data_IF_609578988034
#
_entry.id   IF_609578988034
#
_cell.length_a   1.000
_cell.length_b   1.000
_cell.length_c   1.000
_cell.angle_alpha   90.00
_cell.angle_beta   90.00
_cell.angle_gamma   90.00
#
_symmetry.space_group_name_H-M   'P 1'
#
loop_
_entity.id
_entity.type
_entity.pdbx_description
1 polymer ?
#
# COMPACT_ATOMS: atom_id res chain seq x y z
N UNK A 1 -2.18 49.41 41.39
CA UNK A 1 -2.07 49.57 39.67
C UNK A 1 -2.10 50.79 40.04
N UNK A 2 -1.52 51.83 38.93
CA UNK A 2 -1.26 53.18 38.71
C UNK A 2 -2.48 54.04 37.83
N UNK A 3 -3.88 53.10 37.22
CA UNK A 3 -4.74 53.57 36.53
C UNK A 3 -3.92 54.36 34.96
N UNK A 4 -3.54 53.94 34.64
CA UNK A 4 -2.50 54.99 33.79
C UNK A 4 -3.01 54.40 31.83
N UNK A 5 -3.75 52.86 32.47
CA UNK A 5 -4.52 52.44 30.85
C UNK A 5 -3.25 51.76 29.84
N UNK A 6 -1.94 52.16 30.33
CA UNK A 6 -0.73 51.79 29.46
C UNK A 6 -0.58 50.13 29.61
N UNK A 7 -1.17 49.74 28.10
CA UNK A 7 -1.26 48.29 28.06
C UNK A 7 0.54 48.02 27.83
N UNK A 8 1.56 47.77 28.93
CA UNK A 8 3.04 47.36 28.67
C UNK A 8 2.91 45.34 28.19
N UNK A 9 2.98 45.57 26.98
CA UNK A 9 3.63 44.29 26.25
C UNK A 9 5.06 44.17 27.41
N UNK A 10 4.92 42.79 27.82
CA UNK A 10 6.18 42.42 28.05
C UNK A 10 6.55 41.72 26.79
N UNK A 11 7.35 42.28 25.75
CA UNK A 11 8.61 41.60 24.69
C UNK A 11 9.54 40.51 25.09
N UNK A 12 8.66 39.42 25.23
CA UNK A 12 8.43 38.53 25.23
C UNK A 12 8.97 38.23 23.59
N UNK A 13 10.02 38.29 23.10
CA UNK A 13 10.84 37.77 21.56
C UNK A 13 10.86 36.70 21.46
N UNK A 14 10.29 36.61 20.80
CA UNK A 14 9.98 34.71 19.80
C UNK A 14 11.50 35.44 18.93
N UNK A 15 12.57 35.39 19.19
CA UNK A 15 13.62 34.52 18.80
C UNK A 15 13.83 34.07 17.51
N UNK A 16 13.56 34.36 16.25
CA UNK A 16 13.44 33.42 15.25
C UNK A 16 15.23 33.68 14.76
N UNK A 17 16.02 33.63 15.54
CA UNK A 17 17.52 33.28 15.51
C UNK A 17 17.57 31.67 15.39
N UNK A 18 17.50 31.28 13.95
CA UNK A 18 17.73 29.92 13.17
C UNK A 18 16.51 29.33 13.57
N UNK A 19 15.47 29.55 13.83
CA UNK A 19 14.30 28.61 13.65
C UNK A 19 13.98 28.05 12.23
N UNK A 20 14.92 27.41 11.78
CA UNK A 20 14.64 25.85 11.03
C UNK A 20 13.74 24.94 12.23
N UNK A 21 12.59 24.56 11.56
CA UNK A 21 11.77 23.80 11.76
C UNK A 21 12.41 22.46 10.80
N UNK A 22 13.19 22.06 11.57
CA UNK A 22 14.04 20.62 11.49
C UNK A 22 12.89 20.01 12.12
N UNK A 23 11.34 19.48 10.99
CA UNK A 23 11.45 18.27 11.05
C UNK A 23 12.21 17.39 10.55
N UNK A 24 12.88 16.30 12.01
CA UNK A 24 13.66 15.87 10.99
C UNK A 24 13.47 14.52 9.88
N UNK A 25 12.23 14.91 9.48
CA UNK A 25 11.66 14.20 8.16
C UNK A 25 11.80 15.77 7.05
N UNK A 26 12.93 14.93 6.24
CA UNK A 26 13.44 15.53 5.12
C UNK A 26 12.53 16.08 4.04
N UNK A 27 11.19 15.56 4.28
CA UNK A 27 9.63 16.38 3.47
C UNK A 27 8.65 16.03 4.22
N UNK A 28 8.02 17.58 4.36
CA UNK A 28 6.28 17.58 5.17
C UNK A 28 5.73 16.98 4.00
N UNK A 29 5.91 15.60 4.12
CA UNK A 29 5.06 14.60 3.31
C UNK A 29 3.73 14.23 3.71
N UNK A 30 2.39 15.03 3.07
CA UNK A 30 1.51 14.21 3.73
C UNK A 30 0.31 12.96 2.55
N UNK A 31 0.70 12.07 3.83
CA UNK A 31 -0.13 10.90 3.33
C UNK A 31 -1.31 10.59 4.15
N UNK A 32 -1.90 10.53 3.15
CA UNK A 32 -3.51 10.35 3.84
C UNK A 32 -4.27 8.67 3.32
N UNK A 33 -4.75 8.24 4.45
CA UNK A 33 -5.41 6.82 4.35
C UNK A 33 -7.30 6.79 4.65
N UNK A 34 -7.84 6.79 3.94
CA UNK A 34 -8.96 6.28 4.05
C UNK A 34 -9.46 4.47 3.93
N UNK A 35 -9.53 3.92 5.24
CA UNK A 35 -9.93 2.82 5.59
C UNK A 35 -11.66 2.86 5.20
N UNK A 36 -11.98 1.64 4.05
CA UNK A 36 -12.99 1.45 3.26
C UNK A 36 -13.49 0.25 4.09
N UNK A 37 -12.92 -0.69 5.05
CA UNK A 37 -13.37 -1.75 5.72
C UNK A 37 -11.81 -2.59 6.15
N UNK A 38 -12.40 -3.40 6.62
CA UNK A 38 -11.13 -4.32 7.21
C UNK A 38 -9.74 -4.39 6.33
N UNK A 39 -9.92 -4.43 5.18
CA UNK A 39 -9.02 -5.02 4.44
C UNK A 39 -8.78 -3.49 3.18
N UNK A 40 -9.49 -3.40 3.23
CA UNK A 40 -9.85 -2.43 2.00
C UNK A 40 -9.45 -0.99 2.75
N UNK A 41 -8.26 -0.05 1.43
CA UNK A 41 -8.16 1.28 2.27
C UNK A 41 -8.09 1.64 0.39
N UNK A 42 -8.51 3.35 0.23
CA UNK A 42 -7.76 4.02 -0.16
C UNK A 42 -6.66 4.98 0.38
N UNK A 43 -5.60 5.65 -0.70
CA UNK A 43 -5.05 6.90 0.46
C UNK A 43 -4.12 7.47 -0.80
N UNK A 44 -3.56 8.58 -0.53
CA UNK A 44 -2.85 9.73 -1.44
C UNK A 44 -1.38 9.88 -0.35
N UNK A 45 -0.51 9.89 -1.52
CA UNK A 45 1.05 10.62 -1.28
C UNK A 45 0.97 11.95 -1.84
N UNK A 46 0.82 12.99 -1.43
CA UNK A 46 0.66 14.46 -2.19
C UNK A 46 1.96 14.83 -2.42
N UNK A 47 3.23 14.38 -2.41
CA UNK A 47 4.38 14.54 -2.62
C UNK A 47 5.85 13.54 -2.07
N UNK A 48 6.10 12.89 -3.08
CA UNK A 48 7.43 11.52 -3.31
C UNK A 48 8.28 12.54 -4.18
N UNK A 49 9.77 12.59 -3.46
CA UNK A 49 10.44 13.41 -4.23
C UNK A 49 11.93 12.29 -4.56
N UNK A 50 13.08 12.27 -4.78
CA UNK A 50 13.85 11.56 -5.17
C UNK A 50 14.12 10.93 -3.60
N UNK A 51 14.17 11.61 -2.91
CA UNK A 51 14.31 10.38 -1.06
C UNK A 51 13.22 9.49 -1.44
N UNK A 52 13.42 8.18 -0.42
CA UNK A 52 12.57 7.43 -0.20
C UNK A 52 11.53 7.90 0.40
N UNK A 53 10.25 7.88 0.36
CA UNK A 53 9.07 8.48 1.38
C UNK A 53 8.26 7.30 1.83
N UNK A 54 7.55 7.40 2.95
CA UNK A 54 6.57 6.48 3.68
C UNK A 54 5.55 7.03 2.73
N UNK A 55 4.17 6.18 2.00
CA UNK A 55 3.56 6.15 1.16
C UNK A 55 2.54 5.62 1.87
N UNK A 56 2.10 4.44 2.97
CA UNK A 56 1.53 3.62 3.48
C UNK A 56 1.79 2.61 4.59
N UNK A 57 1.42 2.27 5.56
CA UNK A 57 1.89 1.58 6.49
C UNK A 57 1.00 0.45 6.96
N UNK A 58 0.79 -0.54 7.69
CA UNK A 58 0.02 -1.30 8.33
C UNK A 58 0.91 -2.28 9.45
N UNK A 59 -0.22 -2.57 10.23
CA UNK A 59 0.67 -3.22 11.70
C UNK A 59 1.28 -4.10 10.73
N UNK A 60 1.97 -5.50 11.62
CA UNK A 60 2.41 -6.52 11.32
C UNK A 60 1.37 -8.17 11.29
N UNK A 61 0.85 -7.28 12.53
CA UNK A 61 -0.70 -8.10 13.44
C UNK A 61 -1.49 -8.24 12.25
N UNK A 62 -1.57 -7.19 11.19
CA UNK A 62 -3.27 -6.88 10.35
C UNK A 62 -3.12 -7.88 9.35
N UNK A 63 -2.05 -8.20 8.61
CA UNK A 63 -1.99 -8.74 7.16
C UNK A 63 -0.61 -9.56 6.77
N UNK A 64 -0.72 -10.79 6.27
CA UNK A 64 0.30 -11.42 5.57
C UNK A 64 1.24 -11.02 4.26
N UNK A 65 0.07 -9.92 3.66
CA UNK A 65 0.89 -9.34 2.38
C UNK A 65 -0.78 -8.13 2.26
N UNK A 66 -0.46 -7.66 1.05
CA UNK A 66 -0.89 -6.14 0.96
C UNK A 66 -1.34 -5.86 -0.21
N UNK A 67 -2.23 -5.80 -1.31
CA UNK A 67 -1.99 -5.87 -2.91
C UNK A 67 -2.35 -4.82 -3.36
N UNK A 68 -1.86 -3.82 -4.03
CA UNK A 68 -2.07 -2.10 -4.28
C UNK A 68 -2.03 -1.67 -5.78
N UNK A 69 -3.22 -1.03 -6.11
CA UNK A 69 -3.02 -0.75 -7.59
C UNK A 69 -2.50 0.93 -6.63
N UNK A 70 -1.31 1.48 -7.93
CA UNK A 70 -0.66 2.86 -7.35
C UNK A 70 -0.78 3.89 -8.79
N UNK A 71 -1.82 4.67 -8.93
CA UNK A 71 -1.44 5.89 -10.11
C UNK A 71 -1.18 6.73 -9.65
N UNK A 72 0.22 7.35 -9.77
CA UNK A 72 1.23 8.51 -10.33
C UNK A 72 0.89 9.28 -10.70
N UNK A 73 0.79 10.08 -10.68
CA UNK A 73 1.47 11.71 -11.47
C UNK A 73 2.78 12.24 -11.07
N UNK A 74 3.23 12.19 -12.14
CA UNK A 74 5.00 12.97 -12.00
C UNK A 74 4.77 14.23 -13.54
N UNK A 75 5.65 15.35 -12.93
CA UNK A 75 6.09 16.13 -13.23
C UNK A 75 7.44 15.84 -14.03
N UNK A 76 7.38 16.45 -15.33
CA UNK A 76 8.86 16.26 -16.35
C UNK A 76 9.56 17.58 -16.11
N UNK A 77 11.00 17.20 -16.71
CA UNK A 77 11.51 18.35 -17.11
C UNK A 77 10.97 19.55 -17.47
N UNK A 78 10.62 19.29 -18.32
CA UNK A 78 9.90 20.44 -19.57
C UNK A 78 8.55 21.00 -18.33
N UNK A 79 8.06 20.04 -17.29
CA UNK A 79 7.02 20.68 -16.42
C UNK A 79 5.67 20.24 -17.33
N UNK A 80 5.88 19.34 -18.05
CA UNK A 80 4.89 18.57 -18.58
C UNK A 80 4.23 17.54 -17.74
N UNK A 81 3.07 17.19 -17.40
CA UNK A 81 2.01 16.18 -16.35
C UNK A 81 2.18 14.71 -16.85
N UNK A 82 2.81 13.50 -16.63
CA UNK A 82 2.51 12.31 -17.08
C UNK A 82 1.73 11.69 -15.97
N UNK A 83 0.89 10.88 -16.01
CA UNK A 83 0.60 9.21 -15.64
C UNK A 83 0.90 7.82 -16.01
N UNK A 84 0.98 7.82 -14.68
CA UNK A 84 1.39 5.89 -14.73
C UNK A 84 0.69 5.17 -13.43
N UNK A 85 0.64 3.94 -13.86
CA UNK A 85 -0.10 3.17 -13.14
C UNK A 85 1.05 1.37 -13.31
N UNK A 86 1.00 1.31 -11.97
CA UNK A 86 1.73 -0.04 -11.69
C UNK A 86 0.54 -0.52 -10.40
N UNK A 87 0.87 -2.04 -10.33
CA UNK A 87 0.34 -2.86 -9.64
C UNK A 87 1.31 -3.24 -8.55
N UNK A 88 1.22 -3.36 -7.23
CA UNK A 88 2.60 -3.87 -6.33
C UNK A 88 1.98 -4.63 -4.92
N UNK A 89 2.62 -5.62 -4.95
CA UNK A 89 2.45 -6.30 -3.84
C UNK A 89 3.74 -6.62 -2.83
N UNK A 90 3.36 -6.33 -1.57
CA UNK A 90 3.83 -6.40 -0.11
C UNK A 90 3.64 -7.80 0.64
N UNK A 91 4.59 -8.50 0.32
CA UNK A 91 4.21 -9.46 1.47
C UNK A 91 5.09 -9.23 2.90
N UNK A 92 5.10 -9.75 4.14
CA UNK A 92 5.69 -9.87 5.09
C UNK A 92 6.04 -11.57 5.28
N UNK A 93 7.47 -12.33 5.36
CA UNK A 93 7.21 -13.64 5.99
C UNK A 93 9.35 -13.33 6.46
N UNK A 94 9.84 -14.90 6.45
CA UNK A 94 10.83 -15.14 6.84
C UNK A 94 10.94 -16.46 6.55
N UNK A 95 12.76 -16.35 5.84
CA UNK A 95 13.04 -17.60 5.17
C UNK A 95 13.06 -18.77 6.24
N UNK A 96 14.05 -18.52 7.06
CA UNK A 96 14.42 -19.45 7.86
C UNK A 96 13.57 -19.82 9.00
N UNK A 97 12.24 -18.92 9.25
CA UNK A 97 11.52 -19.09 10.88
C UNK A 97 12.04 -17.83 11.66
N UNK A 98 12.89 -17.34 11.17
CA UNK A 98 13.82 -15.75 12.13
C UNK A 98 13.07 -14.26 11.96
N UNK A 99 14.00 -13.35 11.82
CA UNK A 99 13.03 -12.01 12.22
C UNK A 99 12.40 -11.50 10.44
N UNK A 100 11.13 -11.26 10.78
CA UNK A 100 10.52 -11.15 9.49
C UNK A 100 11.30 -10.35 8.91
N UNK A 101 11.18 -10.02 7.68
CA UNK A 101 11.58 -9.22 6.84
C UNK A 101 10.51 -8.70 5.63
N UNK A 102 10.18 -8.12 4.74
CA UNK A 102 9.38 -7.42 3.99
C UNK A 102 9.61 -7.50 2.37
N UNK A 103 8.89 -8.34 1.29
CA UNK A 103 9.49 -7.94 0.20
C UNK A 103 8.10 -7.75 -0.59
N UNK A 104 8.53 -7.07 -2.27
CA UNK A 104 7.35 -6.93 -2.71
C UNK A 104 8.46 -7.06 -4.47
N UNK A 105 6.71 -6.79 -5.13
CA UNK A 105 7.52 -6.50 -6.64
C UNK A 105 6.32 -5.70 -7.39
N UNK A 106 6.29 -4.93 -8.24
CA UNK A 106 5.80 -4.32 -8.87
C UNK A 106 5.27 -5.13 -10.23
N UNK A 107 4.27 -4.73 -10.94
CA UNK A 107 3.66 -5.44 -12.36
C UNK A 107 3.04 -4.75 -12.87
N UNK A 108 2.70 -5.21 -14.59
CA UNK A 108 1.49 -4.32 -14.97
C UNK A 108 1.63 -2.87 -15.38
N UNK A 109 2.43 -1.94 -15.20
CA UNK A 109 3.16 -1.15 -15.30
C UNK A 109 3.06 -0.22 -16.53
N UNK A 110 1.73 0.65 -16.65
CA UNK A 110 1.40 1.70 -18.06
C UNK A 110 2.03 3.16 -17.76
N UNK A 111 2.48 3.40 -18.35
CA UNK A 111 2.86 5.12 -18.91
C UNK A 111 2.57 5.73 -19.61
N UNK A 112 2.39 6.84 -19.73
CA UNK A 112 2.18 8.05 -20.91
C UNK A 112 3.35 8.53 -21.77
N UNK A 113 4.70 8.41 -20.78
CA UNK A 113 5.97 8.81 -21.19
C UNK A 113 7.26 7.95 -21.38
N UNK A 114 8.18 8.17 -21.40
CA UNK A 114 9.29 7.16 -21.11
C UNK A 114 9.62 7.16 -19.80
N UNK A 115 8.84 8.16 -19.20
CA UNK A 115 10.23 8.52 -17.58
C UNK A 115 9.53 6.55 -16.66
N UNK A 116 10.51 6.84 -16.05
CA UNK A 116 10.16 5.59 -15.47
C UNK A 116 8.91 5.87 -14.09
N UNK A 117 8.68 4.58 -13.33
CA UNK A 117 7.38 4.88 -12.77
C UNK A 117 8.33 5.35 -11.48
N UNK A 118 6.68 5.78 -10.49
CA UNK A 118 7.36 6.09 -9.22
C UNK A 118 7.98 4.83 -8.59
N UNK A 119 9.16 4.63 -8.41
CA UNK A 119 10.11 2.94 -7.14
C UNK A 119 9.19 3.00 -5.90
N UNK A 120 8.64 2.09 -5.74
CA UNK A 120 8.19 1.26 -4.97
C UNK A 120 8.78 0.38 -4.19
N UNK A 121 9.27 0.26 -2.90
CA UNK A 121 9.96 -0.69 -2.40
C UNK A 121 9.27 -0.86 -1.07
N UNK A 122 9.54 -1.86 -0.30
CA UNK A 122 8.84 -2.41 1.33
C UNK A 122 10.20 -2.40 2.48
N UNK A 123 9.88 -2.46 3.69
CA UNK A 123 10.42 -2.74 4.93
C UNK A 123 9.77 -3.02 5.83
N UNK A 124 10.06 -3.75 6.97
CA UNK A 124 9.32 -3.56 8.15
C UNK A 124 9.93 -2.44 9.10
N UNK A 125 9.03 -1.65 9.81
CA UNK A 125 10.00 -0.75 10.91
C UNK A 125 9.70 -1.52 12.15
N UNK A 126 10.74 -2.40 12.22
CA UNK A 126 11.05 -3.13 13.78
C UNK A 126 10.76 -2.20 14.72
N UNK A 127 11.01 -1.24 14.86
CA UNK A 127 10.19 -0.30 16.53
C UNK A 127 9.22 0.52 16.53
N UNK A 128 7.96 -0.15 15.76
CA UNK A 128 6.60 0.03 15.64
C UNK A 128 5.79 -1.03 14.61
N UNK A 129 6.81 -2.10 14.58
CA UNK A 129 6.07 -3.36 14.32
C UNK A 129 5.16 -3.13 13.06
N UNK A 130 5.62 -2.05 12.02
CA UNK A 130 5.17 -1.97 10.69
C UNK A 130 5.11 -2.42 9.67
N UNK A 131 4.32 -2.94 8.38
CA UNK A 131 5.01 -3.07 7.34
C UNK A 131 4.63 -1.67 6.57
N UNK A 132 6.03 -1.26 5.60
CA UNK A 132 5.74 -0.19 4.81
C UNK A 132 6.11 -0.55 3.64
N UNK A 133 4.76 0.49 2.19
CA UNK A 133 4.97 0.56 1.27
C UNK A 133 5.82 1.89 1.64
N UNK A 134 7.26 2.29 0.49
CA UNK A 134 7.57 3.14 0.53
C UNK A 134 7.87 3.38 -0.89
N UNK A 135 8.46 5.06 -0.95
CA UNK A 135 8.60 5.00 -2.44
C UNK A 135 9.14 6.47 -3.16
N UNK A 136 9.68 6.22 -3.70
CA UNK A 136 10.50 7.50 -4.56
C UNK A 136 10.30 7.80 -6.21
N UNK A 137 11.03 8.87 -6.56
CA UNK A 137 10.89 9.49 -7.80
C UNK A 137 11.45 8.72 -8.76
N UNK A 138 11.01 8.25 -9.80
CA UNK A 138 11.87 7.35 -10.77
C UNK A 138 12.78 8.63 -11.52
N UNK A 139 13.06 8.00 -12.80
CA UNK A 139 14.02 8.63 -13.61
C UNK A 139 12.85 9.41 -14.65
N UNK A 140 13.38 10.87 -15.07
CA UNK A 140 12.91 11.40 -16.39
C UNK A 140 13.06 10.80 -17.44
N UNK A 141 12.00 11.10 -18.37
CA UNK A 141 11.86 10.26 -19.37
C UNK A 141 13.18 11.00 -20.95
N UNK A 142 13.84 11.94 -19.77
CA UNK A 142 15.08 12.37 -20.86
C UNK A 142 16.08 11.83 -20.26
N UNK A 143 16.24 11.43 -19.08
CA UNK A 143 17.28 10.49 -18.63
C UNK A 143 17.94 11.38 -17.52
N UNK A 144 18.10 12.30 -17.32
CA UNK A 144 18.88 13.46 -17.13
C UNK A 144 18.85 13.35 -15.24
N UNK A 145 17.55 13.10 -14.55
CA UNK A 145 17.50 13.25 -13.26
C UNK A 145 16.37 12.25 -12.18
N UNK A 146 16.20 11.74 -11.48
CA UNK A 146 15.30 11.41 -11.02
C UNK A 146 13.76 12.44 -10.18
N UNK A 147 12.60 12.21 -10.37
CA UNK A 147 11.76 13.21 -10.99
C UNK A 147 11.19 13.63 -9.08
N UNK A 148 11.87 14.71 -9.00
CA UNK A 148 11.29 15.47 -7.39
C UNK A 148 10.07 16.04 -7.15
N UNK A 149 9.12 15.66 -7.90
CA UNK A 149 7.52 15.86 -8.33
C UNK A 149 6.90 15.17 -8.42
N UNK A 150 6.12 14.18 -7.73
CA UNK A 150 5.53 13.36 -7.64
C UNK A 150 3.96 13.14 -6.83
N UNK A 151 2.97 12.31 -7.10
CA UNK A 151 1.94 12.37 -6.25
C UNK A 151 1.64 10.87 -6.48
N UNK A 152 1.06 10.04 -5.21
CA UNK A 152 0.60 8.65 -5.56
C UNK A 152 -0.56 8.42 -4.75
N UNK A 153 -1.73 8.41 -5.47
CA UNK A 153 -3.02 7.75 -5.11
C UNK A 153 -3.01 6.07 -5.10
N UNK A 154 -3.42 5.55 -4.18
CA UNK A 154 -3.53 3.66 -4.02
C UNK A 154 -5.03 3.40 -3.53
N UNK A 155 -5.12 2.19 -4.17
CA UNK A 155 -6.28 1.45 -3.80
C UNK A 155 -5.32 -0.04 -2.82
N UNK A 156 -5.64 -0.26 -1.80
CA UNK A 156 -5.15 -1.41 -1.03
C UNK A 156 -5.81 -2.45 -0.84
N UNK A 157 -5.69 -3.80 -1.16
CA UNK A 157 -6.25 -4.72 -0.52
C UNK A 157 -5.32 -5.43 0.48
N UNK A 158 -6.12 -5.74 1.72
CA UNK A 158 -4.94 -6.77 2.97
C UNK A 158 -5.27 -7.81 2.50
N UNK A 159 -4.62 -8.79 3.11
CA UNK A 159 -4.24 -10.35 2.71
C UNK A 159 -4.36 -11.30 4.25
N UNK A 160 -4.57 -11.92 4.31
CA UNK A 160 -4.33 -12.89 5.43
C UNK A 160 -4.63 -12.01 6.89
N UNK A 161 -6.16 -11.48 6.94
CA UNK A 161 -6.07 -10.46 8.09
C UNK A 161 -6.54 -11.95 9.16
N UNK A 162 -6.04 -10.85 10.56
CA UNK A 162 -6.44 -11.36 11.68
C UNK A 162 -7.76 -11.22 12.45
N UNK A 163 -8.21 -10.33 11.58
CA UNK A 163 -9.87 -9.66 12.28
C UNK A 163 -10.57 -10.99 11.85
N UNK A 164 -11.08 -12.02 13.17
CA UNK A 164 -12.57 -12.56 13.15
C UNK A 164 -13.75 -12.35 12.66
N UNK A 165 -13.80 -10.94 12.46
CA UNK A 165 -15.40 -10.68 12.33
C UNK A 165 -15.90 -11.01 10.69
N UNK A 166 -14.54 -11.33 9.90
CA UNK A 166 -14.99 -12.21 8.86
C UNK A 166 -15.73 -11.45 7.82
N UNK A 167 -15.67 -10.88 6.87
CA UNK A 167 -16.21 -10.70 5.50
C UNK A 167 -16.40 -12.48 4.95
N UNK A 168 -17.01 -13.23 5.50
CA UNK A 168 -16.96 -14.79 5.82
C UNK A 168 -17.31 -15.13 4.62
N UNK A 169 -17.19 -16.09 3.89
CA UNK A 169 -18.05 -16.48 2.54
C UNK A 169 -19.32 -17.34 3.16
N UNK A 170 -20.50 -16.05 2.34
CA UNK A 170 -21.69 -16.57 2.61
C UNK A 170 -22.41 -15.26 3.39
N UNK A 171 -22.49 -14.27 3.41
CA UNK A 171 -22.65 -13.04 4.14
C UNK A 171 -23.51 -12.26 3.22
N UNK A 172 -24.75 -12.54 2.59
CA UNK A 172 -25.08 -11.77 1.55
C UNK A 172 -25.54 -10.70 1.40
N UNK A 173 -25.22 -9.81 3.04
CA UNK A 173 -24.94 -8.30 2.58
C UNK A 173 -23.86 -7.67 2.05
N UNK A 174 -22.79 -8.51 1.68
CA UNK A 174 -21.20 -7.69 1.36
C UNK A 174 -21.66 -7.93 -0.27
N UNK A 175 -21.71 -7.28 -1.24
CA UNK A 175 -21.64 -7.37 -2.33
C UNK A 175 -20.50 -6.90 -3.33
N UNK A 176 -19.08 -6.80 -2.72
CA UNK A 176 -17.81 -6.22 -3.13
C UNK A 176 -16.59 -7.09 -3.20
N UNK A 177 -16.80 -7.64 -1.78
CA UNK A 177 -15.28 -8.30 -1.60
C UNK A 177 -16.00 -9.28 -0.74
N UNK A 178 -15.00 -10.77 -0.58
CA UNK A 178 -15.12 -11.73 0.45
C UNK A 178 -13.46 -11.76 0.76
N UNK A 179 -13.13 -12.15 1.97
CA UNK A 179 -12.21 -11.95 2.51
C UNK A 179 -12.32 -14.17 2.84
N UNK A 180 -11.46 -15.03 2.46
CA UNK A 180 -11.54 -16.33 2.41
C UNK A 180 -10.19 -16.86 2.94
N UNK A 181 -10.47 -17.60 3.75
CA UNK A 181 -9.55 -18.18 5.16
C UNK A 181 -9.60 -19.45 4.64
N UNK A 182 -8.29 -19.98 4.25
CA UNK A 182 -8.39 -21.78 4.39
C UNK A 182 -7.22 -22.69 5.63
N UNK A 183 -7.52 -22.81 6.42
CA UNK A 183 -6.63 -23.22 7.26
C UNK A 183 -6.21 -25.21 6.39
N UNK A 184 -4.92 -25.09 6.81
CA UNK A 184 -4.70 -26.81 6.85
C UNK A 184 -4.97 -27.02 5.01
N UNK A 185 -4.15 -26.04 4.50
CA UNK A 185 -4.00 -26.56 2.84
C UNK A 185 -2.86 -28.09 2.62
N UNK A 186 -2.99 -29.22 3.02
CA UNK A 186 -2.32 -30.08 2.97
C UNK A 186 -2.52 -30.68 1.72
N UNK A 187 -1.94 -31.99 1.45
CA UNK A 187 -1.19 -32.72 0.17
C UNK A 187 -2.67 -32.86 -0.51
N UNK A 188 -4.11 -33.06 0.55
CA UNK A 188 -5.24 -32.96 -0.52
C UNK A 188 -5.21 -31.98 -1.33
N UNK A 189 -6.68 -32.65 -2.11
CA UNK A 189 -7.25 -30.97 -2.99
C UNK A 189 -8.17 -30.73 -1.90
N UNK A 190 -8.34 -29.05 -1.99
CA UNK A 190 -8.97 -28.43 -0.89
C UNK A 190 -9.82 -27.41 -1.62
N UNK A 191 -11.17 -27.35 -1.72
CA UNK A 191 -11.76 -26.50 -2.02
C UNK A 191 -11.48 -24.65 -1.43
N UNK A 192 -10.97 -23.91 -2.12
CA UNK A 192 -10.89 -22.46 -1.60
C UNK A 192 -11.98 -21.65 -1.57
N UNK A 193 -13.02 -22.01 -2.81
CA UNK A 193 -13.85 -21.10 -2.74
C UNK A 193 -14.75 -21.80 -3.76
N UNK A 194 -16.36 -21.76 -3.27
CA UNK A 194 -17.20 -21.35 -4.23
C UNK A 194 -18.46 -20.82 -4.54
N UNK A 195 -18.84 -20.83 -5.82
CA UNK A 195 -19.75 -19.89 -6.23
C UNK A 195 -20.68 -20.58 -7.34
N UNK A 196 -22.36 -19.86 -7.44
CA UNK A 196 -22.70 -20.77 -8.47
C UNK A 196 -22.29 -19.98 -10.02
N UNK A 197 -22.22 -20.77 -11.37
CA UNK A 197 -21.89 -20.30 -12.31
C UNK A 197 -23.60 -19.65 -12.72
N UNK A 198 -24.28 -19.76 -11.77
CA UNK A 198 -25.78 -19.15 -12.51
C UNK A 198 -25.67 -17.47 -12.31
N UNK A 199 -24.73 -17.12 -10.85
CA UNK A 199 -24.94 -16.35 -10.44
C UNK A 199 -23.28 -14.93 -10.58
N UNK A 200 -22.31 -15.73 -11.06
CA UNK A 200 -21.11 -14.98 -11.61
C UNK A 200 -20.60 -15.62 -12.64
N UNK A 201 -20.04 -14.64 -13.79
CA UNK A 201 -19.34 -15.27 -15.08
C UNK A 201 -17.68 -15.39 -14.45
N UNK A 202 -16.94 -15.44 -13.66
CA UNK A 202 -15.77 -15.27 -13.16
C UNK A 202 -15.57 -14.41 -11.74
N UNK A 203 -14.36 -15.19 -11.35
CA UNK A 203 -13.98 -13.82 -10.14
C UNK A 203 -12.77 -14.16 -9.98
N UNK A 204 -11.66 -12.97 -9.76
CA UNK A 204 -10.42 -12.45 -9.71
C UNK A 204 -10.57 -12.63 -8.21
N UNK A 205 -9.65 -13.37 -7.96
CA UNK A 205 -8.65 -13.90 -6.61
C UNK A 205 -7.22 -13.04 -6.41
N UNK A 206 -7.36 -12.42 -5.00
CA UNK A 206 -5.85 -11.61 -4.75
C UNK A 206 -5.58 -13.03 -3.32
N UNK A 207 -4.47 -13.58 -3.65
CA UNK A 207 -3.89 -15.19 -3.02
C UNK A 207 -2.90 -14.33 -2.20
N UNK A 208 -2.81 -14.84 -0.61
CA UNK A 208 -1.61 -14.99 0.00
C UNK A 208 -1.28 -16.11 0.87
N UNK A 209 -0.29 -16.92 1.02
CA UNK A 209 -0.23 -18.28 0.92
C UNK A 209 1.08 -18.03 2.36
N UNK A 210 0.63 -18.37 3.06
CA UNK A 210 1.43 -18.54 4.14
C UNK A 210 2.04 -20.17 4.30
N UNK A 211 3.31 -20.62 4.31
CA UNK A 211 3.84 -22.08 4.86
C UNK A 211 3.92 -21.22 6.82
N UNK A 212 2.79 -22.08 7.22
CA UNK A 212 2.98 -21.79 9.09
C UNK A 212 3.86 -22.52 9.43
N UNK A 213 5.29 -23.26 8.84
CA UNK A 213 5.98 -23.87 10.05
C UNK A 213 7.41 -22.86 9.75
N UNK A 214 7.49 -22.11 8.40
CA UNK A 214 8.79 -21.79 8.40
C UNK A 214 8.28 -19.75 8.29
N UNK A 215 6.91 -18.93 8.09
CA UNK A 215 6.19 -17.98 7.77
C UNK A 215 6.69 -17.84 6.49
N UNK A 216 7.21 -18.54 5.59
CA UNK A 216 7.82 -18.16 4.06
C UNK A 216 6.21 -17.44 3.09
N UNK A 217 5.91 -16.54 3.13
CA UNK A 217 4.78 -16.12 2.25
C UNK A 217 4.73 -15.42 0.32
N UNK A 218 3.68 -16.10 0.16
CA UNK A 218 3.75 -16.33 -1.12
C UNK A 218 2.76 -15.45 -1.70
N UNK A 219 2.76 -14.76 -3.13
CA UNK A 219 1.24 -13.73 -3.09
C UNK A 219 1.22 -14.06 -5.03
N UNK A 220 -0.08 -13.88 -5.20
CA UNK A 220 -0.41 -14.40 -6.20
C UNK A 220 -1.85 -13.74 -7.28
N UNK A 221 -2.14 -13.53 -8.13
CA UNK A 221 -3.66 -13.31 -8.53
C UNK A 221 -4.10 -14.55 -9.16
N UNK A 222 -5.15 -14.56 -9.72
CA UNK A 222 -6.07 -16.05 -10.14
C UNK A 222 -6.97 -15.03 -10.68
N UNK A 223 -7.35 -15.07 -12.18
CA UNK A 223 -8.64 -15.06 -12.76
C UNK A 223 -9.04 -16.49 -12.84
N UNK A 224 -10.20 -17.03 -12.58
CA UNK A 224 -11.19 -17.81 -12.84
C UNK A 224 -12.22 -17.24 -13.45
N UNK A 225 -12.47 -18.11 -15.06
CA UNK A 225 -13.77 -18.07 -15.35
C UNK A 225 -14.46 -19.19 -15.85
N UNK A 226 -15.70 -19.62 -16.65
CA UNK A 226 -16.44 -20.52 -16.49
C UNK A 226 -17.35 -20.59 -17.53
N UNK A 227 -17.71 -21.65 -18.45
CA UNK A 227 -18.50 -21.94 -19.66
C UNK A 227 -19.64 -22.01 -19.32
N UNK A 228 -20.19 -22.20 -17.96
CA UNK A 228 -21.68 -22.44 -17.62
C UNK A 228 -21.39 -24.40 -16.93
N UNK A 229 -20.35 -25.04 -17.66
CA UNK A 229 -20.17 -26.77 -16.62
C UNK A 229 -18.73 -26.36 -16.35
N UNK A 230 -17.62 -25.87 -16.96
CA UNK A 230 -16.22 -26.27 -16.60
C UNK A 230 -16.02 -24.85 -16.06
N UNK A 231 -14.69 -24.70 -14.94
CA UNK A 231 -14.06 -23.53 -14.92
C UNK A 231 -12.81 -23.57 -15.50
N UNK A 232 -11.83 -22.25 -15.89
CA UNK A 232 -10.68 -22.04 -16.46
C UNK A 232 -9.84 -21.39 -15.47
N UNK A 233 -8.41 -20.75 -15.36
CA UNK A 233 -8.07 -20.38 -14.76
C UNK A 233 -6.65 -19.45 -15.86
#
# INVERSE_FOLDING_TARGET
TDGSGNLSFAGVSISFSESTIEDARATVGFTSEIVIDANLATGENESITTGTSMINDFAQAKYDSAWYIALSRVEEADSSIEFQMQKHIVAQGTEDGSTFDAFSGSSQIIRSSAAEEVQLSTDIRSATDKVRLLGSGGKLADGSTDSVVNTLHFFRIGLGDNDSSGTQAGDSTYTQQQTLVVADLDSAAANIDTWSASSYRGAKYFVSINNTTTNEVSSLELLVIHNGTDAFI
#
